data_IF_830694729470
#
_entry.id   IF_830694729470
#
_cell.length_a   1.000
_cell.length_b   1.000
_cell.length_c   1.000
_cell.angle_alpha   90.00
_cell.angle_beta   90.00
_cell.angle_gamma   90.00
#
_symmetry.space_group_name_H-M   'P 1'
#
loop_
_entity.id
_entity.type
_entity.pdbx_description
1 polymer ?
#
# COMPACT_ATOMS: atom_id res chain seq x y z
N UNK A 1 4.14 29.44 22.74
CA UNK A 1 4.02 28.17 22.35
C UNK A 1 5.12 27.42 21.72
N UNK A 2 5.40 26.35 21.91
CA UNK A 2 6.57 25.18 20.96
C UNK A 2 6.01 24.20 20.33
N UNK A 3 5.93 24.32 19.03
CA UNK A 3 5.81 23.36 18.34
C UNK A 3 6.68 22.61 17.70
N UNK A 4 6.63 21.27 17.72
CA UNK A 4 7.20 19.82 17.36
C UNK A 4 6.54 19.60 16.27
N UNK A 5 7.15 19.64 15.04
CA UNK A 5 6.64 19.03 13.63
C UNK A 5 8.15 18.01 13.66
N UNK A 6 7.62 16.59 13.58
CA UNK A 6 8.67 15.76 13.52
C UNK A 6 8.89 15.50 11.92
N UNK A 7 7.81 15.96 11.05
CA UNK A 7 8.31 15.37 9.38
C UNK A 7 8.75 16.89 8.93
N UNK A 8 8.64 17.81 9.47
CA UNK A 8 8.86 19.40 9.10
C UNK A 8 8.84 19.48 7.78
N UNK A 9 9.12 19.33 6.90
CA UNK A 9 8.67 20.07 5.12
C UNK A 9 8.66 18.44 4.53
N UNK A 10 8.58 17.45 4.95
CA UNK A 10 9.02 16.17 3.96
C UNK A 10 10.48 15.36 3.55
N UNK A 11 10.50 14.83 3.33
CA UNK A 11 12.21 14.19 2.64
C UNK A 11 11.63 15.28 1.49
N UNK A 12 10.82 15.36 0.99
CA UNK A 12 11.06 15.59 -1.10
C UNK A 12 11.04 14.91 -2.17
N UNK A 13 11.01 15.12 -3.08
CA UNK A 13 11.90 13.69 -4.24
C UNK A 13 13.26 13.16 -3.69
N UNK A 14 13.42 11.91 -3.80
CA UNK A 14 14.37 11.16 -3.10
C UNK A 14 15.54 10.82 -4.72
N UNK A 15 15.16 11.37 -5.40
CA UNK A 15 15.98 10.88 -7.30
C UNK A 15 15.53 12.02 -7.88
N UNK A 16 16.25 11.59 -9.58
CA UNK A 16 15.93 11.75 -11.03
C UNK A 16 17.14 12.94 -10.50
N UNK A 17 16.67 14.09 -11.52
CA UNK A 17 18.16 14.62 -12.67
C UNK A 17 17.98 16.09 -10.75
N UNK A 18 16.99 16.25 -10.43
CA UNK A 18 16.85 17.58 -9.64
C UNK A 18 16.98 17.20 -7.74
N UNK A 19 17.51 15.79 -7.92
CA UNK A 19 17.72 15.15 -6.37
C UNK A 19 19.47 15.35 -6.07
N UNK A 20 19.92 16.05 -5.43
CA UNK A 20 21.77 16.26 -5.22
C UNK A 20 21.55 15.06 -3.85
N UNK A 21 22.83 14.23 -4.28
CA UNK A 21 22.49 13.35 -3.06
C UNK A 21 23.70 13.58 -1.69
N UNK A 22 23.32 13.77 -1.01
CA UNK A 22 23.87 14.43 0.09
C UNK A 22 25.10 12.89 0.72
N UNK A 23 25.58 13.23 1.82
CA UNK A 23 26.32 12.76 2.66
C UNK A 23 24.99 11.58 3.86
N UNK A 24 23.61 11.92 3.45
CA UNK A 24 22.40 11.12 4.45
C UNK A 24 21.98 10.33 3.48
N UNK A 25 22.39 10.03 2.23
CA UNK A 25 22.14 8.97 1.71
C UNK A 25 20.83 9.61 0.34
N UNK A 26 19.80 8.73 -0.31
CA UNK A 26 18.74 8.79 -0.78
C UNK A 26 17.20 8.15 -0.06
N UNK A 27 17.84 7.40 1.50
CA UNK A 27 16.74 6.89 2.58
C UNK A 27 16.07 7.70 2.75
N UNK A 28 15.03 7.46 2.75
CA UNK A 28 13.89 8.52 3.33
C UNK A 28 13.95 9.10 4.49
N UNK A 29 14.06 8.17 5.43
CA UNK A 29 14.12 8.51 7.34
C UNK A 29 15.64 9.05 7.32
N UNK A 30 16.52 8.82 6.60
CA UNK A 30 17.53 9.96 6.59
C UNK A 30 17.75 11.66 6.18
N UNK A 31 16.59 11.60 5.29
CA UNK A 31 16.20 12.73 4.32
C UNK A 31 15.33 13.50 5.45
N UNK A 32 14.20 13.39 5.91
CA UNK A 32 13.33 13.70 6.73
C UNK A 32 13.62 14.32 7.79
N UNK A 33 13.70 15.90 8.45
CA UNK A 33 14.70 16.68 9.00
C UNK A 33 13.22 17.45 10.36
N UNK A 34 13.12 17.59 10.69
CA UNK A 34 11.81 17.87 12.11
C UNK A 34 12.54 19.09 12.31
N UNK A 35 11.22 20.16 12.53
CA UNK A 35 11.14 21.23 13.11
C UNK A 35 10.57 22.23 14.11
N UNK A 36 10.98 22.54 14.70
CA UNK A 36 10.60 23.33 16.28
C UNK A 36 10.20 24.86 15.70
N UNK A 37 9.36 25.43 16.14
CA UNK A 37 8.44 26.60 15.99
C UNK A 37 8.55 26.94 17.30
N UNK A 38 8.85 28.49 17.59
CA UNK A 38 8.75 28.69 18.67
C UNK A 38 7.73 30.40 18.70
N UNK A 39 6.37 30.16 19.22
CA UNK A 39 5.72 31.66 18.61
C UNK A 39 4.84 31.68 19.86
N UNK A 40 4.56 33.46 20.10
CA UNK A 40 3.55 33.03 20.86
C UNK A 40 2.07 32.80 20.53
N UNK A 41 1.39 32.35 21.67
CA UNK A 41 0.08 32.16 22.37
C UNK A 41 -0.76 33.02 20.99
N UNK A 42 -1.25 32.39 19.85
CA UNK A 42 -2.43 33.51 19.29
C UNK A 42 -3.23 33.78 20.08
N UNK A 43 -4.19 34.69 20.04
CA UNK A 43 -5.41 35.20 20.41
C UNK A 43 -6.29 34.81 19.92
N UNK A 44 -8.01 34.21 20.49
CA UNK A 44 -9.07 34.17 19.81
C UNK A 44 -9.38 34.50 18.44
N UNK A 45 -9.12 35.54 18.34
CA UNK A 45 -9.36 36.21 16.98
C UNK A 45 -7.99 36.32 16.20
N UNK A 46 -7.11 36.03 16.57
CA UNK A 46 -5.66 35.63 15.61
C UNK A 46 -5.77 33.98 15.03
N UNK A 47 -6.42 33.06 16.08
CA UNK A 47 -6.39 31.85 16.05
C UNK A 47 -7.61 31.11 14.86
N UNK A 48 -8.60 32.27 14.85
CA UNK A 48 -9.82 32.20 13.95
C UNK A 48 -9.34 32.37 12.46
N UNK A 49 -8.46 33.81 12.42
CA UNK A 49 -7.88 33.51 10.99
C UNK A 49 -6.51 32.81 10.93
N UNK A 50 -5.84 32.05 11.62
CA UNK A 50 -5.22 31.17 11.20
C UNK A 50 -5.52 29.71 10.85
N UNK A 51 -6.84 29.75 11.64
CA UNK A 51 -7.50 28.17 11.22
C UNK A 51 -8.28 28.50 9.70
N UNK A 52 -8.58 29.79 9.26
CA UNK A 52 -9.21 30.27 7.63
C UNK A 52 -7.89 29.93 6.85
N UNK A 53 -6.67 30.28 6.97
CA UNK A 53 -5.55 30.29 6.49
C UNK A 53 -5.28 28.56 6.15
N UNK A 54 -5.08 27.88 7.35
CA UNK A 54 -4.99 26.10 6.74
C UNK A 54 -6.24 25.66 5.89
N UNK A 55 -7.89 26.09 6.26
CA UNK A 55 -8.41 25.57 5.29
C UNK A 55 -7.90 25.92 3.92
N UNK A 56 -7.93 27.29 4.15
CA UNK A 56 -7.28 28.13 2.51
C UNK A 56 -6.16 27.21 1.79
N UNK A 57 -5.42 26.80 2.33
CA UNK A 57 -3.88 26.14 2.19
C UNK A 57 -4.05 24.63 1.87
N UNK A 58 -5.26 24.14 2.21
CA UNK A 58 -5.15 23.00 2.23
C UNK A 58 -6.41 22.32 1.67
N UNK A 59 -7.79 23.09 0.89
CA UNK A 59 -8.62 22.55 0.62
C UNK A 59 -8.96 23.64 -0.54
N UNK A 60 -9.11 23.43 -1.80
CA UNK A 60 -10.32 24.07 -3.00
C UNK A 60 -11.54 23.82 -2.45
N UNK A 61 -12.58 24.56 -2.47
CA UNK A 61 -14.30 24.47 -2.52
C UNK A 61 -14.49 25.13 -3.90
N UNK A 62 -15.30 24.06 -4.25
CA UNK A 62 -16.15 24.10 -6.01
C UNK A 62 -17.57 23.77 -5.46
N UNK A 63 -18.32 24.48 -6.42
CA UNK A 63 -20.02 23.45 -6.56
C UNK A 63 -19.85 22.79 -7.27
N UNK A 64 -20.93 21.58 -6.75
CA UNK A 64 -20.85 20.35 -8.18
C UNK A 64 -21.57 20.54 -9.15
N UNK A 65 -21.77 21.60 -9.62
CA UNK A 65 -22.34 22.26 -11.02
C UNK A 65 -21.00 23.25 -11.85
N UNK A 66 -19.82 23.37 -11.04
CA UNK A 66 -19.36 23.81 -12.13
C UNK A 66 -18.85 23.10 -13.21
N UNK A 67 -18.11 23.83 -14.17
CA UNK A 67 -18.49 23.61 -15.44
C UNK A 67 -16.74 22.73 -15.64
N UNK A 68 -15.98 22.91 -14.66
CA UNK A 68 -14.87 22.32 -14.11
C UNK A 68 -15.16 20.27 -14.30
N UNK A 69 -16.65 20.17 -13.96
CA UNK A 69 -16.74 19.03 -13.53
C UNK A 69 -17.21 18.24 -15.22
N UNK A 70 -17.35 19.27 -15.83
CA UNK A 70 -18.16 18.81 -17.42
C UNK A 70 -17.80 17.44 -17.90
N UNK A 71 -16.26 16.76 -17.54
CA UNK A 71 -15.77 15.88 -18.38
C UNK A 71 -16.17 14.97 -17.89
N UNK A 72 -16.52 14.93 -16.64
CA UNK A 72 -17.54 13.90 -15.18
C UNK A 72 -18.72 13.60 -16.31
N UNK A 73 -19.42 13.73 -17.02
CA UNK A 73 -21.10 13.86 -16.98
C UNK A 73 -21.43 12.24 -17.41
N UNK A 74 -20.55 11.85 -18.24
CA UNK A 74 -20.45 10.68 -18.65
C UNK A 74 -19.34 9.34 -17.50
N UNK A 75 -19.22 9.33 -16.40
CA UNK A 75 -18.58 9.35 -15.84
C UNK A 75 -18.87 8.07 -15.01
N UNK A 76 -18.43 6.69 -14.79
CA UNK A 76 -19.28 5.66 -14.49
C UNK A 76 -19.18 6.05 -12.84
N UNK A 77 -18.34 6.43 -12.15
CA UNK A 77 -18.00 7.11 -10.84
C UNK A 77 -18.49 8.61 -10.41
N UNK A 78 -19.15 8.28 -9.57
CA UNK A 78 -20.12 9.75 -8.60
C UNK A 78 -19.18 10.62 -8.61
N UNK A 79 -19.63 11.89 -8.42
CA UNK A 79 -18.80 13.04 -7.87
C UNK A 79 -18.74 13.20 -6.72
N UNK A 80 -19.93 12.04 -5.76
CA UNK A 80 -19.83 12.45 -4.50
C UNK A 80 -21.22 10.65 -4.27
N UNK A 81 -21.12 10.60 -3.00
CA UNK A 81 -22.08 9.62 -2.99
C UNK A 81 -23.40 9.60 -3.07
N UNK A 82 -23.98 9.09 -3.55
CA UNK A 82 -25.69 9.13 -3.90
C UNK A 82 -26.27 10.24 -5.17
N UNK A 83 -24.94 10.82 -5.34
CA UNK A 83 -25.28 11.64 -7.40
C UNK A 83 -25.69 10.79 -8.38
N UNK A 84 -25.22 9.53 -8.60
CA UNK A 84 -26.18 8.62 -8.84
C UNK A 84 -25.26 6.92 -8.91
N UNK A 85 -26.31 5.93 -9.53
CA UNK A 85 -26.04 4.85 -9.73
C UNK A 85 -24.75 4.48 -10.73
N UNK A 86 -24.12 3.93 -9.93
CA UNK A 86 -22.39 3.39 -10.81
C UNK A 86 -22.68 2.06 -10.81
N UNK A 87 -22.21 1.84 -12.70
CA UNK A 87 -22.43 0.65 -13.37
C UNK A 87 -21.28 -0.78 -12.73
N UNK A 88 -20.46 0.04 -11.99
CA UNK A 88 -19.73 -0.73 -10.34
C UNK A 88 -20.18 -1.11 -9.80
N UNK A 89 -20.25 -2.58 -9.96
CA UNK A 89 -20.54 -3.47 -8.53
C UNK A 89 -19.95 -4.29 -7.93
N UNK A 90 -18.87 -4.52 -8.15
CA UNK A 90 -17.40 -4.85 -7.61
C UNK A 90 -16.09 -4.30 -7.58
N UNK A 91 -15.26 -4.08 -6.51
CA UNK A 91 -13.97 -3.71 -6.89
C UNK A 91 -13.19 -4.56 -6.13
N UNK A 92 -12.22 -4.85 -7.25
CA UNK A 92 -10.85 -5.46 -6.47
C UNK A 92 -9.82 -5.01 -6.66
N UNK A 93 -9.17 -4.81 -4.89
CA UNK A 93 -8.21 -3.73 -4.44
C UNK A 93 -7.51 -4.44 -4.51
N UNK A 94 -5.72 -4.29 -5.14
CA UNK A 94 -4.86 -4.92 -5.21
C UNK A 94 -3.73 -4.17 -4.33
N UNK A 95 -3.19 -4.68 -3.35
CA UNK A 95 -2.24 -4.13 -2.24
C UNK A 95 -0.82 -4.33 -2.96
N UNK A 96 0.12 -3.64 -2.86
CA UNK A 96 1.81 -3.91 -3.47
C UNK A 96 2.47 -2.94 -2.64
N UNK A 97 3.89 -3.59 -2.57
CA UNK A 97 4.71 -3.19 -1.63
C UNK A 97 5.85 -2.47 -2.20
N UNK A 98 5.89 -0.46 -1.92
CA UNK A 98 7.48 -0.08 -1.77
C UNK A 98 7.87 0.16 -3.06
N UNK A 99 7.13 0.24 -3.87
CA UNK A 99 7.22 0.81 -5.63
C UNK A 99 7.07 2.34 -5.43
N UNK A 100 8.12 3.41 -5.98
CA UNK A 100 7.47 4.49 -6.77
C UNK A 100 7.17 4.50 -7.53
N UNK A 101 5.91 5.48 -8.15
CA UNK A 101 5.64 5.49 -9.89
C UNK A 101 7.00 5.19 -10.22
N UNK A 102 7.56 6.30 -10.46
CA UNK A 102 8.70 6.75 -11.73
C UNK A 102 9.78 4.67 -11.76
N UNK A 103 9.85 4.17 -10.63
CA UNK A 103 10.48 2.84 -11.03
C UNK A 103 9.83 2.08 -12.05
N UNK A 104 8.51 1.82 -11.85
CA UNK A 104 7.57 1.04 -12.89
C UNK A 104 6.77 1.99 -14.21
N UNK A 105 6.21 3.37 -13.51
CA UNK A 105 5.78 4.22 -14.70
C UNK A 105 6.33 5.26 -15.42
N UNK A 106 8.06 5.47 -14.90
CA UNK A 106 8.54 6.76 -15.28
C UNK A 106 8.44 6.80 -17.06
N UNK A 107 8.44 5.41 -17.56
CA UNK A 107 8.71 5.37 -19.36
C UNK A 107 7.55 5.74 -20.23
N UNK A 108 6.49 6.05 -19.25
CA UNK A 108 4.96 5.61 -19.63
C UNK A 108 4.65 6.86 -20.37
N UNK A 109 4.16 7.17 -21.69
CA UNK A 109 3.89 8.29 -22.76
C UNK A 109 2.29 8.78 -22.27
N UNK A 110 2.95 10.02 -22.13
CA UNK A 110 1.42 10.66 -21.60
C UNK A 110 1.00 10.98 -20.94
N UNK A 111 2.28 10.95 -19.18
CA UNK A 111 1.94 10.90 -18.07
C UNK A 111 2.99 11.72 -17.84
N UNK A 112 3.24 11.72 -16.53
CA UNK A 112 4.21 12.55 -15.63
C UNK A 112 5.09 12.04 -15.09
N UNK A 113 6.00 11.32 -15.51
CA UNK A 113 6.83 10.20 -15.25
C UNK A 113 7.77 11.01 -15.46
N UNK A 114 9.51 10.23 -14.97
CA UNK A 114 10.52 10.43 -14.94
C UNK A 114 11.20 8.91 -15.48
N UNK A 115 11.87 8.97 -16.86
CA UNK A 115 12.36 8.05 -17.28
C UNK A 115 13.44 7.59 -17.06
N UNK A 116 14.51 8.48 -16.08
CA UNK A 116 15.68 8.17 -15.40
C UNK A 116 15.68 7.31 -14.71
N UNK A 117 14.68 7.26 -13.73
CA UNK A 117 14.27 6.47 -12.21
C UNK A 117 13.45 5.31 -12.66
N UNK A 118 13.03 4.63 -13.83
CA UNK A 118 13.00 3.53 -14.52
C UNK A 118 13.41 2.65 -14.18
N UNK A 119 13.62 1.56 -12.98
CA UNK A 119 14.31 0.80 -12.86
C UNK A 119 13.49 -0.59 -13.15
N UNK A 120 12.62 -0.67 -13.53
CA UNK A 120 11.70 -1.92 -13.75
C UNK A 120 10.62 -1.91 -14.82
N UNK A 121 11.15 -0.64 -15.56
CA UNK A 121 10.35 -0.86 -17.22
C UNK A 121 10.88 -1.21 -17.84
N UNK A 122 10.88 -0.66 -19.21
CA UNK A 122 11.69 -1.57 -20.49
C UNK A 122 13.13 -0.88 -20.75
N UNK A 123 13.76 -1.88 -21.33
CA UNK A 123 15.09 -2.09 -21.57
C UNK A 123 16.15 -2.31 -20.52
N UNK A 124 16.07 -2.50 -19.52
CA UNK A 124 16.74 -2.30 -18.30
C UNK A 124 17.43 -3.62 -18.49
N UNK A 125 18.92 -3.02 -18.22
CA UNK A 125 19.88 -3.77 -17.73
C UNK A 125 20.43 -4.29 -16.43
N UNK A 126 20.65 -5.76 -15.88
CA UNK A 126 20.94 -5.41 -13.97
C UNK A 126 21.65 -7.04 -14.18
N UNK A 127 22.27 -6.63 -12.58
CA UNK A 127 23.27 -7.92 -12.07
C UNK A 127 22.48 -8.60 -11.06
N UNK A 128 22.94 -9.82 -10.67
CA UNK A 128 22.59 -10.23 -9.47
C UNK A 128 24.04 -9.43 -8.61
N UNK A 129 24.09 -9.86 -7.37
CA UNK A 129 24.42 -9.48 -6.25
C UNK A 129 26.11 -9.65 -6.57
N UNK A 130 26.63 -10.63 -6.40
CA UNK A 130 28.31 -11.56 -7.14
C UNK A 130 28.54 -10.96 -8.53
N UNK A 131 27.79 -10.10 -9.21
CA UNK A 131 27.68 -10.29 -10.50
C UNK A 131 28.36 -11.37 -11.66
N UNK A 132 28.27 -12.75 -11.35
CA UNK A 132 28.04 -13.79 -11.77
C UNK A 132 27.18 -13.85 -12.90
N UNK A 133 25.88 -13.32 -13.28
CA UNK A 133 24.92 -13.62 -13.77
C UNK A 133 24.61 -12.25 -14.16
N UNK A 134 23.78 -11.65 -15.88
CA UNK A 134 23.70 -10.47 -16.23
C UNK A 134 22.50 -10.65 -16.80
N UNK A 135 21.15 -9.66 -16.82
CA UNK A 135 20.29 -10.00 -17.79
C UNK A 135 20.36 -7.99 -18.58
N UNK A 136 20.23 -8.62 -20.23
CA UNK A 136 20.11 -6.89 -20.70
C UNK A 136 18.98 -7.18 -21.60
N UNK A 137 19.11 -5.82 -21.62
CA UNK A 137 17.26 -5.62 -22.14
C UNK A 137 16.17 -6.08 -22.09
N UNK A 138 16.21 -5.86 -20.65
CA UNK A 138 14.64 -6.72 -19.97
C UNK A 138 13.30 -5.62 -19.81
N UNK A 139 12.37 -6.22 -20.37
CA UNK A 139 11.21 -5.25 -19.32
C UNK A 139 10.94 -5.94 -18.25
N UNK A 140 10.84 -5.71 -17.51
CA UNK A 140 10.25 -6.20 -15.95
C UNK A 140 9.16 -6.55 -15.58
N UNK A 141 8.50 -5.77 -15.65
CA UNK A 141 7.06 -4.82 -15.37
C UNK A 141 5.71 -4.72 -15.91
N UNK A 142 6.45 -5.71 -16.79
CA UNK A 142 5.54 -6.24 -18.67
C UNK A 142 4.12 -5.87 -18.30
N UNK A 143 3.06 -6.54 -17.56
CA UNK A 143 1.99 -6.59 -17.21
C UNK A 143 1.68 -5.44 -16.96
N UNK A 144 2.17 -4.55 -15.66
CA UNK A 144 1.97 -3.76 -14.91
C UNK A 144 1.93 -2.31 -16.11
N UNK A 145 2.75 -2.55 -17.20
CA UNK A 145 3.30 -1.19 -18.38
C UNK A 145 1.61 -1.52 -19.37
N UNK A 146 1.88 -2.70 -19.24
CA UNK A 146 0.78 -3.34 -20.48
C UNK A 146 -1.05 -2.71 -19.76
N UNK A 147 -0.91 -2.84 -18.62
CA UNK A 147 -2.03 -2.26 -17.89
C UNK A 147 -2.15 -0.97 -17.77
N UNK A 148 -1.20 0.42 -17.61
CA UNK A 148 -0.91 1.26 -17.62
C UNK A 148 -1.19 1.76 -19.00
N UNK A 149 -1.41 0.93 -20.01
CA UNK A 149 -1.73 1.40 -21.42
C UNK A 149 -3.26 1.07 -22.08
N UNK A 150 -3.80 0.29 -21.47
CA UNK A 150 -4.82 -0.41 -22.06
C UNK A 150 -6.46 0.10 -20.74
N UNK A 151 -5.72 1.10 -19.45
CA UNK A 151 -6.98 1.56 -18.71
C UNK A 151 -5.81 2.62 -18.38
N UNK A 152 -7.15 3.54 -17.10
CA UNK A 152 -6.69 4.60 -16.83
C UNK A 152 -5.67 4.31 -15.82
N UNK A 153 -4.64 5.22 -15.60
CA UNK A 153 -3.37 5.54 -14.44
C UNK A 153 -3.22 6.98 -14.22
N UNK A 154 -3.21 6.95 -12.94
CA UNK A 154 -3.24 7.72 -12.13
C UNK A 154 -1.68 8.31 -11.74
N UNK A 155 -1.25 9.34 -12.58
CA UNK A 155 -0.20 10.11 -12.62
C UNK A 155 -0.35 11.03 -11.69
N UNK A 156 1.29 11.99 -11.13
CA UNK A 156 0.96 12.89 -10.17
C UNK A 156 -0.01 12.34 -9.00
N UNK A 157 -0.08 10.88 -8.13
CA UNK A 157 -0.30 10.57 -7.05
C UNK A 157 0.70 10.77 -6.17
N UNK A 158 0.46 11.16 -5.23
CA UNK A 158 0.73 11.39 -3.70
C UNK A 158 0.66 11.15 -2.22
N UNK A 159 1.34 10.36 -1.60
CA UNK A 159 1.04 9.99 0.12
C UNK A 159 1.61 10.31 0.85
N UNK A 160 1.12 10.81 1.41
CA UNK A 160 1.13 10.81 2.96
C UNK A 160 2.05 10.28 3.97
N UNK A 161 2.57 9.25 3.75
CA UNK A 161 3.61 7.70 3.94
C UNK A 161 4.93 7.84 3.84
N UNK A 162 5.83 7.54 4.78
CA UNK A 162 7.16 7.58 4.67
C UNK A 162 7.74 6.20 4.49
N UNK A 163 7.05 5.22 4.82
CA UNK A 163 7.22 3.56 5.33
C UNK A 163 5.99 2.64 4.90
N UNK A 164 5.95 1.31 4.92
CA UNK A 164 5.22 0.39 4.98
C UNK A 164 4.29 1.05 6.28
N UNK A 165 4.84 1.02 7.67
CA UNK A 165 3.97 1.30 8.60
C UNK A 165 3.11 2.37 8.95
N UNK A 166 3.17 3.19 8.01
CA UNK A 166 2.36 4.82 8.03
C UNK A 166 1.39 4.15 6.90
N UNK A 167 1.77 3.81 5.61
CA UNK A 167 1.58 3.05 4.26
C UNK A 167 0.19 2.48 4.48
N UNK A 168 0.56 1.09 5.30
CA UNK A 168 -0.76 -0.08 5.67
C UNK A 168 -2.04 0.98 6.01
N UNK A 169 -1.91 2.12 7.35
CA UNK A 169 -2.71 2.48 7.65
C UNK A 169 -3.57 3.31 6.73
N UNK A 170 -3.34 4.37 6.12
CA UNK A 170 -3.75 5.12 4.51
C UNK A 170 -4.55 4.48 4.21
N UNK A 171 -3.77 2.89 3.40
CA UNK A 171 -4.73 2.20 2.98
C UNK A 171 -5.86 1.58 3.31
N UNK A 172 -6.18 1.24 4.53
CA UNK A 172 -7.15 0.83 5.40
C UNK A 172 -7.90 1.98 5.57
N UNK A 173 -7.93 3.57 5.51
CA UNK A 173 -8.74 5.01 6.14
C UNK A 173 -8.48 4.63 7.35
N UNK A 174 -7.17 4.48 7.89
CA UNK A 174 -6.87 4.80 9.36
C UNK A 174 -5.77 6.09 9.10
N UNK A 175 -5.44 7.18 9.89
CA UNK A 175 -4.69 8.26 9.94
C UNK A 175 -3.82 7.25 11.00
N UNK A 176 -1.91 7.24 10.85
CA UNK A 176 -1.83 7.30 11.68
C UNK A 176 -1.36 8.14 13.07
N UNK A 177 -2.39 7.81 14.33
CA UNK A 177 -1.96 8.40 15.33
C UNK A 177 -0.83 8.76 15.88
N UNK A 178 -0.64 9.56 17.09
CA UNK A 178 0.44 9.82 17.58
C UNK A 178 1.31 8.22 18.26
N UNK A 179 0.60 7.49 18.87
CA UNK A 179 1.41 6.34 18.70
C UNK A 179 1.90 5.48 17.61
N UNK A 180 1.67 5.92 16.74
CA UNK A 180 2.02 5.22 15.69
C UNK A 180 3.39 6.13 15.02
N UNK A 181 3.27 7.29 14.92
CA UNK A 181 4.07 8.75 14.64
C UNK A 181 5.55 8.45 15.54
N UNK A 182 4.74 8.05 16.43
CA UNK A 182 5.92 8.34 17.96
C UNK A 182 7.27 6.95 17.77
N UNK A 183 6.00 5.80 17.95
CA UNK A 183 7.23 4.43 17.97
C UNK A 183 7.73 3.94 16.52
N UNK A 184 7.18 4.34 14.96
CA UNK A 184 7.83 4.16 13.81
C UNK A 184 9.34 4.80 13.75
N UNK A 185 9.34 6.00 13.69
CA UNK A 185 10.94 6.24 13.92
C UNK A 185 12.06 5.65 15.10
N UNK A 186 11.31 5.41 16.34
CA UNK A 186 12.04 4.60 16.88
C UNK A 186 12.13 2.89 16.37
N UNK A 187 11.41 2.13 15.92
CA UNK A 187 11.58 1.37 15.56
C UNK A 187 12.63 1.22 14.02
N UNK A 188 12.05 1.73 13.59
CA UNK A 188 13.02 1.67 11.81
C UNK A 188 14.50 2.58 12.17
N UNK A 189 14.87 3.08 13.05
CA UNK A 189 16.28 3.61 13.88
C UNK A 189 16.65 2.40 14.42
N UNK A 190 15.86 1.27 15.18
CA UNK A 190 17.00 -0.10 15.79
C UNK A 190 16.85 0.37 17.35
N UNK A 191 16.51 1.09 17.82
CA UNK A 191 16.30 1.38 18.62
C UNK A 191 15.33 1.22 19.57
N UNK A 192 14.36 0.58 18.94
CA UNK A 192 13.12 -0.10 19.96
C UNK A 192 12.71 -1.37 18.94
N UNK A 193 12.70 -2.66 19.42
CA UNK A 193 12.31 -4.00 18.95
C UNK A 193 11.80 -5.07 19.55
N UNK A 194 11.13 -6.30 19.01
CA UNK A 194 11.47 -7.55 19.54
C UNK A 194 12.73 -8.47 20.96
N UNK A 195 12.37 -8.20 21.92
CA UNK A 195 13.30 -8.97 22.68
C UNK A 195 12.94 -10.33 23.64
N UNK A 196 13.47 -11.22 22.93
CA UNK A 196 12.48 -12.57 24.09
C UNK A 196 13.03 -12.21 25.31
N UNK A 197 13.84 -11.88 25.68
CA UNK A 197 14.38 -11.50 27.49
C UNK A 197 13.69 -10.64 27.86
N UNK A 198 12.73 -10.07 27.28
CA UNK A 198 11.79 -8.94 27.83
C UNK A 198 10.49 -9.79 28.79
N UNK A 199 10.27 -9.77 29.80
CA UNK A 199 10.04 -10.24 30.86
C UNK A 199 8.59 -9.32 30.98
N UNK A 200 8.14 -7.77 30.44
CA UNK A 200 7.70 -6.77 30.51
C UNK A 200 6.47 -7.17 30.12
N UNK A 201 5.22 -7.30 30.81
CA UNK A 201 3.53 -7.15 30.42
C UNK A 201 3.43 -6.47 29.32
N UNK A 202 3.15 -6.84 28.77
CA UNK A 202 1.95 -5.95 26.74
C UNK A 202 2.76 -6.32 25.75
N UNK A 203 2.59 -5.31 25.00
CA UNK A 203 3.22 -5.47 23.61
C UNK A 203 4.72 -5.93 23.37
N UNK A 204 4.93 -7.04 22.61
CA UNK A 204 6.72 -7.25 22.94
C UNK A 204 7.21 -6.31 22.03
N UNK A 205 6.99 -5.71 20.82
CA UNK A 205 7.81 -4.91 19.87
C UNK A 205 6.43 -3.89 19.35
N UNK A 206 7.43 -2.92 18.40
CA UNK A 206 6.69 -1.83 17.71
C UNK A 206 5.89 -2.51 16.77
N UNK A 207 5.59 -1.60 16.05
CA UNK A 207 4.69 -2.07 14.73
C UNK A 207 5.71 -2.17 13.98
N UNK A 208 6.98 -1.80 13.54
CA UNK A 208 7.96 -2.25 12.88
C UNK A 208 6.79 -1.94 11.06
N UNK A 209 7.50 -3.12 10.22
CA UNK A 209 6.85 -2.52 8.99
C UNK A 209 5.37 -3.08 8.96
N UNK A 210 4.68 -3.78 10.17
CA UNK A 210 3.32 -3.76 9.85
C UNK A 210 2.33 -3.50 9.32
N UNK A 211 1.74 -4.16 8.44
CA UNK A 211 0.44 -4.07 7.64
C UNK A 211 -0.98 -4.41 8.43
N UNK A 212 -0.83 -4.44 9.95
CA UNK A 212 -2.14 -4.73 10.47
C UNK A 212 -2.23 -3.63 11.41
N UNK A 213 -3.63 -2.99 11.73
CA UNK A 213 -4.42 -2.48 12.42
C UNK A 213 -4.34 -2.63 14.51
N UNK A 214 -3.00 -1.95 15.00
CA UNK A 214 -2.91 -2.57 16.49
C UNK A 214 -4.42 -2.06 17.21
N UNK A 215 -4.49 -2.17 18.07
CA UNK A 215 -5.11 -1.48 19.57
C UNK A 215 -4.73 -0.43 19.49
N UNK A 216 -3.77 -0.31 19.80
CA UNK A 216 -2.66 0.94 20.33
C UNK A 216 -3.30 2.42 19.16
N UNK A 217 -3.30 1.76 17.71
CA UNK A 217 -3.45 2.82 16.46
C UNK A 217 -5.01 2.56 16.02
N UNK A 218 -6.00 2.12 16.90
CA UNK A 218 -7.27 2.02 16.43
C UNK A 218 -8.01 3.71 16.68
N UNK A 219 -8.51 4.18 15.29
CA UNK A 219 -9.12 5.33 15.25
C UNK A 219 -11.00 5.46 15.61
N UNK A 220 -10.86 6.66 16.20
CA UNK A 220 -12.23 6.77 16.79
C UNK A 220 -13.29 6.19 15.83
N UNK A 221 -13.56 6.36 14.99
CA UNK A 221 -14.27 5.87 13.69
C UNK A 221 -14.10 4.71 13.07
N UNK A 222 -13.05 3.52 13.37
CA UNK A 222 -12.65 2.26 12.75
C UNK A 222 -11.78 2.72 11.55
N UNK A 223 -11.74 1.78 11.02
CA UNK A 223 -10.85 1.63 9.57
C UNK A 223 -12.00 1.22 8.58
N UNK A 224 -11.36 1.14 7.33
CA UNK A 224 -12.25 1.11 6.05
C UNK A 224 -13.12 -0.25 6.47
N UNK A 225 -12.59 -1.47 7.02
CA UNK A 225 -13.55 -2.84 7.19
C UNK A 225 -14.89 -1.72 8.34
N UNK A 226 -14.36 -1.55 9.40
CA UNK A 226 -15.72 -1.08 9.94
C UNK A 226 -16.52 -0.02 9.71
N UNK A 227 -15.61 0.72 8.25
CA UNK A 227 -17.29 1.21 7.36
C UNK A 227 -18.12 1.00 6.68
N UNK A 228 -17.20 -0.18 6.23
CA UNK A 228 -17.71 -1.71 5.21
C UNK A 228 -18.99 -2.02 5.90
N UNK A 229 -18.86 -2.37 6.78
CA UNK A 229 -19.60 -2.99 7.52
C UNK A 229 -21.00 -2.77 8.35
N UNK A 230 -20.56 -1.35 9.11
CA UNK A 230 -21.88 -0.20 9.07
C UNK A 230 -22.08 0.33 7.71
N UNK A 231 -22.16 -0.11 6.82
CA UNK A 231 -23.04 0.62 5.79
C UNK A 231 -23.27 -0.74 4.50
N UNK A 232 -23.31 -2.20 5.33
CA UNK A 232 -23.79 -3.04 4.78
C UNK A 232 -23.11 -3.61 3.31
N UNK A 233 -21.81 -3.09 3.12
CA UNK A 233 -20.96 -3.19 2.01
C UNK A 233 -20.49 -4.70 2.19
N UNK A 234 -20.72 -5.89 1.63
CA UNK A 234 -20.04 -6.89 1.44
C UNK A 234 -18.67 -6.77 1.06
N UNK A 235 -17.39 -7.38 1.63
CA UNK A 235 -16.39 -7.44 1.30
C UNK A 235 -15.84 -8.69 1.72
N UNK A 236 -14.44 -9.44 1.18
CA UNK A 236 -13.87 -10.33 0.92
C UNK A 236 -12.13 -10.26 1.45
N UNK A 237 -11.62 -10.36 2.29
CA UNK A 237 -9.55 -10.40 2.26
C UNK A 237 -9.13 -11.28 2.04
N UNK A 238 -8.26 -11.34 0.80
CA UNK A 238 -6.89 -12.12 0.90
C UNK A 238 -5.93 -11.51 1.35
N UNK A 239 -5.89 -11.78 2.67
CA UNK A 239 -4.33 -11.47 3.23
C UNK A 239 -3.38 -9.88 3.46
N UNK A 240 -4.90 -8.79 3.16
CA UNK A 240 -4.34 -7.51 3.31
C UNK A 240 -4.69 -6.63 4.98
N UNK A 241 -3.94 -6.41 5.54
CA UNK A 241 -4.76 -5.71 6.68
C UNK A 241 -4.41 -6.57 7.93
N UNK A 242 -3.63 -8.06 7.92
CA UNK A 242 -3.59 -8.62 8.76
C UNK A 242 -2.02 -9.39 9.40
N UNK A 243 -0.90 -8.26 8.60
CA UNK A 243 0.34 -8.83 9.33
C UNK A 243 0.78 -7.94 10.54
N UNK A 244 1.02 -8.29 11.38
CA UNK A 244 1.11 -8.07 12.98
C UNK A 244 2.43 -8.47 12.73
N UNK A 245 3.52 -7.70 13.92
CA UNK A 245 4.83 -8.13 14.28
C UNK A 245 4.90 -7.65 16.26
N UNK A 246 5.50 -8.22 16.51
CA UNK A 246 7.02 -9.30 16.02
C UNK A 246 6.44 -10.92 15.28
N UNK A 247 6.63 -11.48 14.47
CA UNK A 247 6.35 -12.56 14.28
C UNK A 247 7.64 -13.17 12.74
N UNK A 248 7.67 -14.48 12.23
CA UNK A 248 8.39 -15.39 12.07
C UNK A 248 7.92 -15.56 10.35
N UNK A 249 8.73 -15.33 9.45
CA UNK A 249 8.31 -15.33 8.07
C UNK A 249 9.65 -16.59 7.78
N UNK A 250 9.44 -17.17 7.70
CA UNK A 250 9.69 -18.92 7.07
C UNK A 250 8.79 -19.56 6.03
N UNK A 251 10.09 -20.04 4.83
CA UNK A 251 8.80 -20.96 4.08
C UNK A 251 8.16 -21.97 4.20
N UNK A 252 7.60 -22.58 5.48
CA UNK A 252 6.91 -23.24 5.95
C UNK A 252 5.94 -22.86 6.32
N UNK A 253 5.48 -21.84 6.36
CA UNK A 253 4.66 -20.85 6.48
C UNK A 253 3.43 -20.67 5.60
N UNK A 254 4.23 -21.34 4.09
CA UNK A 254 3.26 -21.24 3.01
C UNK A 254 1.79 -20.62 2.77
N UNK A 255 1.01 -21.51 4.14
CA UNK A 255 -0.67 -21.27 3.65
C UNK A 255 -0.92 -20.35 4.81
N UNK A 256 -0.47 -19.53 5.59
CA UNK A 256 -0.55 -18.01 6.38
C UNK A 256 0.32 -17.40 6.09
N UNK A 257 0.92 -16.96 5.82
CA UNK A 257 2.18 -15.98 5.45
C UNK A 257 3.28 -16.05 6.44
N UNK A 258 2.73 -16.08 8.02
CA UNK A 258 3.44 -15.60 9.00
C UNK A 258 3.26 -16.34 10.13
N UNK A 259 4.00 -16.49 11.33
CA UNK A 259 3.68 -16.79 12.67
C UNK A 259 3.65 -15.71 13.35
N UNK A 260 3.09 -15.20 14.14
CA UNK A 260 3.16 -14.37 15.10
C UNK A 260 3.52 -14.98 16.50
N UNK A 261 4.36 -14.36 16.99
CA UNK A 261 5.05 -14.64 18.38
C UNK A 261 3.90 -14.39 19.85
N UNK A 262 3.13 -13.75 19.74
CA UNK A 262 1.81 -13.40 20.48
C UNK A 262 0.55 -13.47 19.28
N UNK A 263 -0.49 -13.49 20.49
CA UNK A 263 -1.98 -13.03 19.79
C UNK A 263 -2.07 -11.83 20.00
N UNK A 264 -2.50 -11.47 18.85
CA UNK A 264 -3.06 -10.10 18.41
C UNK A 264 -4.89 -10.33 18.37
N UNK A 265 -5.83 -8.92 19.59
CA UNK A 265 -6.93 -8.66 18.80
C UNK A 265 -7.17 -8.02 17.29
N UNK A 266 -8.11 -8.81 16.26
CA UNK A 266 -8.41 -8.29 15.25
C UNK A 266 -9.66 -7.78 15.05
N UNK A 267 -9.80 -6.26 14.45
CA UNK A 267 -11.38 -6.35 14.52
C UNK A 267 -12.00 -7.23 13.75
N UNK A 268 -13.59 -7.19 14.47
CA UNK A 268 -14.23 -8.03 14.00
C UNK A 268 -14.90 -8.63 12.47
N UNK A 269 -14.13 -7.13 12.00
CA UNK A 269 -15.02 -7.43 10.63
C UNK A 269 -14.15 -7.91 9.53
N UNK A 270 -13.15 -7.32 10.02
CA UNK A 270 -11.97 -8.26 8.68
C UNK A 270 -11.47 -9.40 9.24
N UNK A 271 -11.73 -9.97 10.88
CA UNK A 271 -11.41 -11.38 11.37
C UNK A 271 -12.46 -12.36 10.69
N UNK A 272 -13.85 -11.98 10.47
CA UNK A 272 -14.72 -12.81 9.72
C UNK A 272 -15.31 -12.76 8.44
N UNK A 273 -14.57 -11.66 7.81
CA UNK A 273 -14.27 -11.78 6.54
C UNK A 273 -12.89 -11.84 5.58
N UNK A 274 -11.90 -12.64 6.26
CA UNK A 274 -10.78 -12.89 5.47
C UNK A 274 -10.74 -14.44 5.17
N UNK A 275 -9.56 -14.71 4.08
CA UNK A 275 -9.48 -15.84 3.93
C UNK A 275 -8.38 -16.32 4.89
N UNK A 276 -8.39 -17.61 5.10
CA UNK A 276 -7.92 -18.94 5.78
C UNK A 276 -6.71 -19.49 5.40
N UNK A 277 -6.74 -19.45 4.39
CA UNK A 277 -5.83 -20.24 2.88
C UNK A 277 -5.04 -19.46 2.80
N UNK A 278 -5.33 -18.32 2.32
CA UNK A 278 -4.67 -17.34 1.59
C UNK A 278 -2.96 -17.19 2.83
N UNK A 279 -1.68 -16.85 1.96
CA UNK A 279 -1.15 -16.28 2.69
C UNK A 279 -1.07 -14.88 2.96
N UNK A 280 -0.37 -14.54 4.19
CA UNK A 280 -0.27 -12.88 3.98
C UNK A 280 0.95 -12.18 3.93
N UNK A 281 1.37 -11.38 3.74
CA UNK A 281 2.97 -10.46 3.54
C UNK A 281 3.85 -11.82 4.44
N UNK A 282 4.57 -12.40 3.10
CA UNK A 282 5.85 -12.85 3.61
C UNK A 282 6.66 -13.22 1.98
N UNK A 283 8.22 -12.92 2.40
CA UNK A 283 8.43 -12.48 0.22
C UNK A 283 9.24 -14.44 0.32
N UNK A 284 9.21 -14.92 1.64
CA UNK A 284 9.65 -16.34 0.85
C UNK A 284 8.14 -17.22 0.15
N UNK A 285 7.15 -17.40 0.33
CA UNK A 285 6.29 -17.32 -0.65
C UNK A 285 6.37 -16.59 -1.86
N UNK A 286 6.41 -17.32 -2.80
CA UNK A 286 6.12 -16.77 -4.39
C UNK A 286 4.74 -16.38 -4.52
N UNK A 287 4.59 -15.03 -4.96
CA UNK A 287 3.11 -14.59 -5.58
C UNK A 287 2.19 -15.50 -6.30
N UNK A 288 3.21 -16.23 -7.23
CA UNK A 288 2.55 -17.12 -8.09
C UNK A 288 1.98 -18.51 -7.24
N UNK A 289 1.62 -18.58 -6.27
CA UNK A 289 1.36 -19.27 -5.10
C UNK A 289 0.08 -18.98 -4.33
N UNK A 290 0.46 -17.58 -3.70
CA UNK A 290 -1.04 -16.55 -3.62
C UNK A 290 -1.98 -16.73 -4.39
N UNK A 291 -1.51 -16.07 -6.03
CA UNK A 291 -2.72 -16.45 -6.95
C UNK A 291 -3.68 -18.31 -7.04
N UNK A 292 -2.35 -18.48 -7.08
CA UNK A 292 -3.15 -19.96 -6.95
C UNK A 292 -4.38 -20.69 -5.89
N UNK A 293 -3.87 -19.80 -4.57
CA UNK A 293 -5.22 -19.97 -3.73
C UNK A 293 -5.83 -18.97 -3.57
N UNK A 294 -5.56 -17.87 -4.35
CA UNK A 294 -7.42 -16.99 -4.75
C UNK A 294 -7.71 -17.43 -5.26
N UNK A 295 -7.77 -17.64 -6.41
CA UNK A 295 -8.17 -18.41 -7.88
C UNK A 295 -9.12 -19.32 -7.48
N UNK A 296 -8.42 -20.59 -6.26
CA UNK A 296 -8.96 -21.98 -6.00
C UNK A 296 -10.45 -21.37 -5.10
N UNK A 297 -9.95 -20.78 -4.32
CA UNK A 297 -11.04 -19.84 -2.83
C UNK A 297 -11.85 -19.25 -3.66
N UNK A 298 -11.77 -18.34 -4.87
CA UNK A 298 -12.94 -17.19 -5.40
C UNK A 298 -13.54 -18.33 -5.99
N UNK A 299 -12.95 -19.53 -7.28
CA UNK A 299 -14.29 -20.20 -7.39
C UNK A 299 -15.07 -21.16 -6.77
N UNK A 300 -14.51 -21.61 -5.14
CA UNK A 300 -15.08 -22.79 -4.20
C UNK A 300 -16.02 -21.82 -4.27
N UNK A 301 -16.14 -20.58 -3.78
CA UNK A 301 -17.18 -19.57 -3.44
C UNK A 301 -17.81 -18.50 -4.11
N UNK A 302 -17.17 -18.39 -5.52
CA UNK A 302 -18.29 -17.30 -6.07
C UNK A 302 -18.09 -17.91 -7.85
N UNK A 303 -17.81 -19.03 -7.84
CA UNK A 303 -17.42 -19.60 -9.07
C UNK A 303 -18.45 -20.13 -10.05
N UNK A 304 -19.89 -20.67 -8.84
CA UNK A 304 -21.36 -20.94 -9.28
C UNK A 304 -22.02 -20.60 -9.85
N UNK A 305 -23.21 -20.64 -10.86
CA UNK A 305 -24.14 -19.41 -11.29
C UNK A 305 -24.51 -18.76 -10.45
N UNK A 306 -25.04 -18.86 -9.41
CA UNK A 306 -25.99 -18.93 -8.14
C UNK A 306 -25.32 -17.83 -6.98
N UNK A 307 -23.78 -18.27 -7.53
CA UNK A 307 -23.29 -17.11 -6.20
C UNK A 307 -23.10 -15.82 -6.43
N UNK A 308 -23.17 -14.57 -5.43
CA UNK A 308 -22.86 -13.56 -5.93
C UNK A 308 -21.38 -12.98 -4.96
N UNK A 309 -20.48 -12.87 -5.53
CA UNK A 309 -19.12 -11.86 -5.74
C UNK A 309 -19.51 -10.84 -4.47
N UNK A 310 -18.30 -10.48 -3.20
CA UNK A 310 -18.84 -9.83 -2.42
C UNK A 310 -18.66 -8.01 -3.72
N UNK A 311 -19.16 -6.94 -2.66
CA UNK A 311 -19.04 -6.02 -3.63
C UNK A 311 -17.27 -5.03 -3.41
N UNK A 312 -16.71 -5.88 -2.22
CA UNK A 312 -15.45 -5.33 -2.39
C UNK A 312 -14.37 -6.54 -2.02
N UNK A 313 -13.38 -7.23 -3.04
CA UNK A 313 -12.58 -7.74 -2.64
C UNK A 313 -10.90 -7.19 -2.31
N UNK A 314 -10.14 -7.77 -1.34
CA UNK A 314 -8.69 -7.03 -1.22
C UNK A 314 -8.25 -8.32 -1.22
N UNK A 315 -6.29 -8.05 -2.02
CA UNK A 315 -5.44 -9.13 -2.13
C UNK A 315 -4.56 -8.48 -1.92
N UNK A 316 -3.56 -9.36 -0.83
CA UNK A 316 -1.84 -8.43 -1.20
C UNK A 316 -1.05 -9.03 -2.06
N UNK A 317 0.05 -9.00 -2.56
CA UNK A 317 0.69 -9.67 -3.13
C UNK A 317 2.09 -8.96 -2.82
N UNK A 318 2.80 -9.12 -2.22
CA UNK A 318 3.76 -8.52 -1.52
C UNK A 318 5.45 -8.45 -2.12
N UNK A 319 5.48 -9.36 -3.36
CA UNK A 319 6.68 -9.67 -3.31
C UNK A 319 7.57 -8.81 -4.12
N UNK A 320 6.86 -7.41 -4.63
CA UNK A 320 7.74 -6.28 -5.13
C UNK A 320 8.05 -5.45 -4.38
N UNK A 321 7.92 -5.96 -2.84
CA UNK A 321 8.63 -5.22 -1.57
C UNK A 321 10.12 -5.17 -1.81
N UNK A 322 10.71 -6.86 -2.77
CA UNK A 322 11.85 -7.18 -2.98
C UNK A 322 12.84 -7.33 -2.17
N UNK A 323 12.41 -8.76 -1.67
CA UNK A 323 13.73 -9.24 -0.50
C UNK A 323 15.25 -9.42 -1.12
N UNK A 324 16.34 -9.66 -0.04
CA UNK A 324 17.89 -10.16 -0.93
C UNK A 324 17.48 -10.91 -1.63
N UNK A 325 18.58 -11.66 -2.29
CA UNK A 325 18.66 -12.62 -3.25
C UNK A 325 18.91 -13.91 -2.50
N UNK A 326 17.61 -14.96 -3.06
CA UNK A 326 17.87 -15.92 -2.86
C UNK A 326 17.99 -16.69 -4.00
N UNK A 327 19.07 -17.74 -4.53
CA UNK A 327 19.26 -18.31 -5.96
C UNK A 327 18.51 -19.27 -5.61
N UNK A 328 18.60 -20.29 -4.56
CA UNK A 328 18.13 -21.83 -4.10
C UNK A 328 16.39 -21.54 -3.86
N UNK A 329 15.67 -20.75 -3.86
CA UNK A 329 14.43 -20.11 -3.62
C UNK A 329 14.13 -19.95 -5.13
N UNK A 330 14.79 -19.30 -6.31
CA UNK A 330 14.45 -18.77 -7.48
C UNK A 330 14.78 -17.29 -7.71
N UNK A 331 14.63 -16.88 -6.78
CA UNK A 331 15.13 -15.25 -6.89
C UNK A 331 16.68 -14.95 -7.00
N UNK A 332 17.44 -14.99 -7.70
CA UNK A 332 18.85 -14.78 -8.60
C UNK A 332 19.24 -13.01 -8.39
N UNK A 333 18.03 -12.50 -9.54
CA UNK A 333 18.27 -10.94 -8.98
C UNK A 333 16.76 -10.66 -7.98
N UNK A 334 17.31 -9.39 -8.03
CA UNK A 334 15.99 -8.36 -7.21
C UNK A 334 14.86 -8.60 -7.81
N UNK A 335 14.78 -8.43 -9.31
CA UNK A 335 14.67 -7.98 -10.04
C UNK A 335 13.35 -9.26 -10.46
N UNK A 336 13.79 -10.76 -10.28
CA UNK A 336 13.10 -11.95 -10.04
C UNK A 336 11.72 -11.24 -9.02
N UNK A 337 11.74 -10.83 -8.42
CA UNK A 337 10.77 -11.05 -6.82
C UNK A 337 9.63 -9.30 -7.85
N UNK A 338 10.01 -8.61 -8.83
CA UNK A 338 9.35 -7.96 -9.46
C UNK A 338 8.56 -8.28 -10.80
N UNK A 339 9.38 -9.81 -11.61
CA UNK A 339 8.73 -10.47 -12.21
C UNK A 339 7.16 -11.71 -11.93
N UNK A 340 8.04 -12.28 -10.51
CA UNK A 340 7.21 -12.64 -9.80
C UNK A 340 5.60 -11.69 -9.59
N UNK A 341 5.80 -10.84 -8.83
CA UNK A 341 4.87 -9.90 -8.52
C UNK A 341 4.13 -9.14 -9.81
N UNK A 342 4.80 -8.93 -10.95
CA UNK A 342 3.96 -8.72 -12.70
C UNK A 342 2.97 -9.72 -12.72
N UNK A 343 3.74 -10.96 -13.12
CA UNK A 343 2.66 -12.07 -13.60
C UNK A 343 1.94 -12.15 -12.48
N UNK A 344 1.92 -11.98 -11.24
CA UNK A 344 0.85 -12.37 -10.16
C UNK A 344 -0.43 -11.17 -10.68
N UNK A 345 -0.29 -10.09 -11.04
CA UNK A 345 -1.18 -9.16 -11.18
C UNK A 345 -1.66 -9.00 -12.63
N UNK A 346 -0.79 -10.18 -13.91
CA UNK A 346 -0.97 -10.23 -14.61
C UNK A 346 -2.15 -11.66 -14.69
N UNK A 347 -2.39 -12.72 -13.87
CA UNK A 347 -2.59 -13.65 -13.65
C UNK A 347 -4.36 -13.54 -12.48
N UNK A 348 -4.44 -12.26 -12.03
CA UNK A 348 -5.59 -12.25 -11.55
C UNK A 348 -6.40 -11.42 -12.53
N UNK A 349 -5.92 -10.61 -13.11
CA UNK A 349 -6.42 -9.61 -14.31
C UNK A 349 -6.73 -10.46 -15.35
N UNK A 350 -6.30 -11.47 -15.76
CA UNK A 350 -6.46 -12.69 -17.21
C UNK A 350 -8.09 -13.34 -16.24
N UNK A 351 -7.46 -13.88 -15.12
CA UNK A 351 -8.77 -14.81 -14.06
C UNK A 351 -10.06 -14.00 -14.01
N UNK A 352 -9.86 -12.68 -13.55
CA UNK A 352 -11.16 -12.17 -13.74
C UNK A 352 -11.98 -11.61 -14.56
N UNK A 353 -11.25 -11.52 -15.66
CA UNK A 353 -11.83 -10.93 -16.90
C UNK A 353 -12.32 -12.31 -17.90
N UNK A 354 -12.17 -13.02 -17.46
CA UNK A 354 -12.76 -14.12 -17.93
C UNK A 354 -14.21 -15.04 -16.53
N UNK A 355 -14.45 -13.74 -16.05
CA UNK A 355 -15.38 -14.15 -14.52
C UNK A 355 -17.03 -13.17 -15.48
N UNK A 356 -17.70 -13.82 -15.06
CA UNK A 356 -19.10 -13.14 -15.27
C UNK A 356 -19.44 -11.79 -14.47
N UNK A 357 -18.53 -11.51 -13.78
CA UNK A 357 -18.58 -10.28 -12.97
C UNK A 357 -17.84 -9.44 -13.58
N UNK A 358 -16.76 -9.23 -14.78
CA UNK A 358 -15.74 -8.64 -15.40
C UNK A 358 -16.74 -7.50 -15.71
N UNK A 359 -17.62 -7.29 -16.71
CA UNK A 359 -18.26 -6.35 -16.86
C UNK A 359 -18.93 -4.94 -15.87
N UNK A 360 -19.00 -5.77 -15.08
CA UNK A 360 -19.33 -5.06 -13.87
C UNK A 360 -17.84 -4.10 -12.50
N UNK A 361 -17.03 -4.60 -13.17
CA UNK A 361 -15.65 -4.63 -12.11
C UNK A 361 -14.67 -3.42 -12.42
N UNK A 362 -14.37 -3.03 -11.46
CA UNK A 362 -13.38 -1.91 -11.10
C UNK A 362 -12.23 -2.47 -11.07
#
# INVERSE_FOLDING_TARGET
LVVANAKGFGSGPNGGSDFQRGPEGSYIGNLMKGSVTILDIPSDDELKLLSEQVMKNNFATSTVDSEQFDWRKNNPVPLYGGQKESPIEHIVFISKENRTYDEVFGQVEGCSGDPSLARYGHGVTFTNQDKSRMVEDATVMANHLKLAKEFAIGDNFYVDSDVSADGHRWLVNTYPNEWVETTTPASYGDNRGYNANLKAPGSLAMNGAAGAIYPEDYNEAGSMWEHLERHGIEFFNFGFGIMFEPASYHESFKYTGIRHFVNYPVPAPIFEKTSRTYATYNMAIPDQFRIDQFIKEFNEKWGGENENMPQMLTVIIPNDHGAGERPDAGYPFRESYMVDNDLAVGRIVEFLSHTRYWKNMA
#
